data_IF_934632111860
#
_entry.id   IF_934632111860
#
_cell.length_a   1.000
_cell.length_b   1.000
_cell.length_c   1.000
_cell.angle_alpha   90.00
_cell.angle_beta   90.00
_cell.angle_gamma   90.00
#
_symmetry.space_group_name_H-M   'P 1'
#
loop_
_entity.id
_entity.type
_entity.pdbx_description
1 polymer ?
#
# COMPACT_ATOMS: atom_id res chain seq x y z
N UNK A 1 28.62 33.61 -39.45
CA UNK A 1 27.44 33.39 -39.57
C UNK A 1 27.23 31.75 -38.46
N UNK A 2 26.81 32.27 -36.65
CA UNK A 2 26.77 30.89 -35.84
C UNK A 2 25.43 30.69 -36.25
N UNK A 3 25.08 29.00 -36.39
CA UNK A 3 24.21 28.32 -36.63
C UNK A 3 23.33 28.56 -34.81
N UNK A 4 22.61 29.20 -35.04
CA UNK A 4 21.79 28.74 -33.57
C UNK A 4 21.17 27.13 -33.72
N UNK A 5 21.61 26.54 -32.09
CA UNK A 5 21.14 25.40 -32.07
C UNK A 5 19.68 25.62 -31.19
N UNK A 6 18.50 25.43 -32.12
CA UNK A 6 17.27 25.00 -31.46
C UNK A 6 17.04 24.46 -30.79
N UNK A 7 17.37 24.23 -29.17
CA UNK A 7 17.12 23.21 -28.48
C UNK A 7 15.32 23.03 -28.85
N UNK A 8 15.34 21.69 -28.86
CA UNK A 8 13.73 21.78 -28.37
C UNK A 8 13.62 20.90 -27.37
N UNK A 9 12.92 22.01 -27.03
CA UNK A 9 12.90 21.88 -25.35
C UNK A 9 11.81 20.75 -25.80
N UNK A 10 11.23 19.23 -26.05
CA UNK A 10 10.07 18.45 -25.51
C UNK A 10 9.37 18.62 -24.47
N UNK A 11 8.56 19.29 -24.14
CA UNK A 11 7.84 19.63 -22.80
C UNK A 11 7.69 18.00 -22.12
N UNK A 12 7.58 17.94 -20.83
CA UNK A 12 7.89 16.83 -20.14
C UNK A 12 6.58 16.37 -20.54
N UNK A 13 6.62 14.53 -21.16
CA UNK A 13 5.45 13.90 -21.32
C UNK A 13 4.52 13.61 -19.83
N UNK A 14 5.14 13.64 -18.82
CA UNK A 14 4.52 13.95 -17.76
C UNK A 14 4.46 15.27 -16.76
N UNK A 15 3.33 15.10 -16.00
CA UNK A 15 3.10 17.06 -15.67
C UNK A 15 2.64 16.41 -13.92
N UNK A 16 3.88 16.46 -12.91
CA UNK A 16 2.96 15.75 -11.79
C UNK A 16 1.53 16.73 -10.93
N UNK A 17 1.04 15.95 -10.34
CA UNK A 17 -0.26 17.04 -9.97
C UNK A 17 -0.40 16.46 -8.63
N UNK A 18 -1.55 17.16 -7.56
CA UNK A 18 -1.32 16.98 -6.08
C UNK A 18 -2.56 15.73 -6.21
N UNK A 19 -3.60 15.63 -7.28
CA UNK A 19 -4.19 14.77 -7.33
C UNK A 19 -4.48 14.45 -8.87
N UNK A 20 -5.43 13.26 -8.88
CA UNK A 20 -5.47 12.22 -10.28
C UNK A 20 -6.36 11.51 -10.06
N UNK A 21 -6.92 11.67 -11.51
CA UNK A 21 -8.01 10.71 -11.72
C UNK A 21 -7.62 9.19 -12.01
N UNK A 22 -8.21 8.64 -11.62
CA UNK A 22 -8.14 6.75 -11.48
C UNK A 22 -8.63 6.18 -12.78
N UNK A 23 -7.91 6.38 -13.64
CA UNK A 23 -8.04 5.81 -15.28
C UNK A 23 -9.44 4.85 -15.27
N UNK A 24 -10.84 5.29 -16.34
CA UNK A 24 -11.92 4.54 -16.15
C UNK A 24 -11.74 3.10 -16.75
N UNK A 25 -11.56 1.78 -16.11
CA UNK A 25 -11.59 0.51 -16.73
C UNK A 25 -10.50 0.15 -16.16
N UNK A 26 -9.57 0.51 -14.87
CA UNK A 26 -8.13 0.36 -14.41
C UNK A 26 -9.11 -1.19 -13.71
N UNK A 27 -8.18 -2.24 -13.36
CA UNK A 27 -8.65 -3.21 -12.48
C UNK A 27 -8.41 -3.25 -11.19
N UNK A 28 -8.93 -2.11 -10.47
CA UNK A 28 -9.26 -1.84 -9.36
C UNK A 28 -10.24 -1.32 -8.26
N UNK A 29 -10.62 -1.73 -7.22
CA UNK A 29 -11.65 -1.05 -6.33
C UNK A 29 -11.19 -0.21 -5.52
N UNK A 30 -11.41 1.03 -5.82
CA UNK A 30 -11.31 2.28 -5.04
C UNK A 30 -12.66 2.60 -5.22
N UNK A 31 -13.16 3.24 -3.81
CA UNK A 31 -14.39 4.02 -3.59
C UNK A 31 -14.92 5.53 -4.56
N UNK A 32 -13.89 5.83 -4.85
CA UNK A 32 -13.56 6.99 -5.01
C UNK A 32 -13.06 7.28 -6.72
N UNK A 33 -13.19 8.80 -7.62
CA UNK A 33 -13.27 8.67 -8.67
C UNK A 33 -11.74 9.32 -8.38
N UNK A 34 -11.14 10.49 -8.03
CA UNK A 34 -9.83 11.14 -7.41
C UNK A 34 -9.01 10.04 -6.36
N UNK A 35 -7.86 10.50 -6.33
CA UNK A 35 -6.63 10.02 -5.62
C UNK A 35 -5.59 11.21 -5.36
N UNK A 36 -4.84 11.17 -4.12
CA UNK A 36 -3.87 11.98 -3.66
C UNK A 36 -2.77 11.65 -4.16
N UNK A 37 -1.86 12.01 -4.83
CA UNK A 37 -0.20 11.78 -4.95
C UNK A 37 0.62 12.15 -3.88
N UNK A 38 1.19 10.92 -3.30
CA UNK A 38 2.05 11.31 -2.53
C UNK A 38 3.10 11.79 -2.95
N UNK A 39 4.09 12.58 -2.27
CA UNK A 39 5.57 12.86 -2.55
C UNK A 39 6.64 11.71 -2.44
N UNK A 40 6.36 10.81 -1.66
CA UNK A 40 7.03 9.53 -2.48
C UNK A 40 6.99 8.84 -3.47
N UNK A 41 5.69 9.04 -4.29
CA UNK A 41 4.64 8.14 -5.32
C UNK A 41 5.85 8.28 -6.99
N UNK A 42 6.69 9.71 -6.80
CA UNK A 42 7.62 9.98 -8.11
C UNK A 42 9.23 9.42 -7.63
N UNK A 43 9.33 9.20 -6.46
CA UNK A 43 10.84 8.10 -5.83
C UNK A 43 9.82 7.16 -5.75
N UNK A 44 9.09 5.98 -5.56
CA UNK A 44 8.75 4.82 -5.98
C UNK A 44 8.69 4.60 -7.12
N UNK A 45 8.69 5.04 -7.81
CA UNK A 45 8.26 5.13 -9.32
C UNK A 45 9.67 5.19 -10.04
N UNK A 46 10.39 5.98 -9.81
CA UNK A 46 12.17 5.72 -10.30
C UNK A 46 12.74 4.33 -10.05
N UNK A 47 12.47 4.59 -8.47
CA UNK A 47 12.88 3.29 -8.06
C UNK A 47 12.34 2.03 -8.62
N UNK A 48 11.17 1.95 -8.64
CA UNK A 48 10.35 0.38 -9.54
C UNK A 48 11.37 0.21 -10.72
N UNK A 49 11.24 1.27 -11.34
CA UNK A 49 11.71 1.33 -13.13
C UNK A 49 13.42 0.82 -13.12
N UNK A 50 14.25 1.30 -11.80
CA UNK A 50 15.49 1.13 -12.18
C UNK A 50 15.57 -0.63 -11.72
N UNK A 51 14.69 -0.93 -11.05
CA UNK A 51 14.34 -2.50 -10.42
C UNK A 51 14.11 -3.07 -11.47
N UNK A 52 13.26 -2.68 -12.10
CA UNK A 52 12.67 -3.13 -13.26
C UNK A 52 13.19 -3.64 -14.45
N UNK A 53 14.03 -2.58 -14.62
CA UNK A 53 15.57 -2.95 -15.73
C UNK A 53 16.57 -3.78 -15.53
N UNK A 54 16.83 -3.79 -14.35
CA UNK A 54 17.79 -5.15 -13.93
C UNK A 54 16.97 -6.51 -13.74
N UNK A 55 16.01 -6.75 -13.09
CA UNK A 55 15.47 -7.92 -12.94
C UNK A 55 14.31 -8.48 -13.42
N UNK A 56 13.75 -7.79 -14.27
CA UNK A 56 12.72 -7.86 -15.18
C UNK A 56 11.25 -7.89 -14.40
N UNK A 57 11.11 -8.20 -12.60
CA UNK A 57 9.97 -8.02 -11.86
C UNK A 57 10.34 -7.41 -10.66
N UNK A 58 9.38 -6.44 -10.06
CA UNK A 58 9.57 -5.49 -8.75
C UNK A 58 8.34 -5.72 -8.48
N UNK A 59 8.74 -6.19 -6.81
CA UNK A 59 7.40 -6.01 -6.24
C UNK A 59 7.12 -4.57 -5.29
N UNK A 60 6.08 -3.73 -5.28
CA UNK A 60 6.05 -2.40 -4.07
C UNK A 60 4.83 -3.44 -3.26
N UNK A 61 5.03 -3.06 -2.34
CA UNK A 61 3.94 -3.24 -1.13
C UNK A 61 4.39 -2.55 -0.20
N UNK A 62 3.35 -2.73 1.37
CA UNK A 62 3.21 -2.09 1.86
C UNK A 62 1.83 -2.46 3.10
N UNK A 63 1.98 -1.69 3.79
CA UNK A 63 0.97 -1.92 5.01
C UNK A 63 -0.39 -1.79 4.15
N UNK A 64 -1.43 -2.92 4.41
CA UNK A 64 -3.05 -2.77 3.79
C UNK A 64 -3.46 -1.48 3.97
N UNK A 65 -3.63 -0.97 2.72
CA UNK A 65 -4.31 0.67 3.08
C UNK A 65 -3.39 1.78 3.19
N UNK A 66 -2.32 1.81 2.85
CA UNK A 66 -1.56 2.47 2.59
C UNK A 66 -0.72 3.30 1.45
N UNK A 67 -2.02 2.97 1.00
CA UNK A 67 -2.17 3.48 -0.75
C UNK A 67 -1.22 2.88 -2.21
N UNK A 68 -0.67 1.61 -1.84
CA UNK A 68 -0.41 0.81 -2.67
C UNK A 68 -0.97 0.98 -4.15
N UNK A 69 -2.92 0.82 -4.01
CA UNK A 69 -3.15 0.88 -4.87
C UNK A 69 -3.51 1.83 -5.42
N UNK A 70 -3.10 2.63 -5.36
CA UNK A 70 -3.05 4.51 -5.43
C UNK A 70 -2.27 4.61 -6.26
N UNK A 71 -0.75 4.01 -5.82
CA UNK A 71 0.33 3.82 -6.64
C UNK A 71 0.16 3.39 -7.86
N UNK A 72 -0.44 2.11 -7.59
CA UNK A 72 -0.43 1.11 -9.07
C UNK A 72 -1.00 2.34 -10.19
N UNK A 73 -2.22 2.80 -9.58
CA UNK A 73 -2.92 3.98 -10.67
C UNK A 73 -1.94 4.55 -11.30
N UNK A 74 -1.31 6.15 -10.40
CA UNK A 74 -0.19 6.72 -10.36
C UNK A 74 0.94 6.16 -11.61
N UNK A 75 1.37 4.90 -11.35
CA UNK A 75 2.45 3.82 -12.02
C UNK A 75 2.12 3.99 -13.48
N UNK A 76 0.56 3.53 -13.60
CA UNK A 76 -0.23 3.16 -14.73
C UNK A 76 -0.37 4.83 -15.55
N UNK A 77 -0.75 5.52 -15.03
CA UNK A 77 -0.69 6.98 -15.54
C UNK A 77 0.36 7.66 -16.06
N UNK A 78 1.79 7.20 -15.13
CA UNK A 78 2.79 8.24 -15.73
C UNK A 78 3.37 7.32 -16.44
N UNK A 79 3.62 6.18 -16.21
CA UNK A 79 4.42 4.95 -17.22
C UNK A 79 4.00 5.16 -19.05
N UNK A 80 2.37 5.37 -18.76
CA UNK A 80 1.55 5.32 -20.17
C UNK A 80 1.88 6.40 -20.84
N UNK A 81 1.82 7.74 -20.51
CA UNK A 81 2.59 8.97 -20.71
C UNK A 81 3.63 9.41 -21.23
N UNK A 82 4.71 8.43 -20.24
CA UNK A 82 6.14 8.30 -20.88
C UNK A 82 6.33 7.51 -21.60
N UNK A 83 5.40 6.44 -22.10
CA UNK A 83 5.92 5.39 -22.93
C UNK A 83 4.73 4.51 -23.52
N UNK A 84 3.86 6.19 -24.67
CA UNK A 84 2.59 5.50 -25.26
C UNK A 84 2.94 4.64 -26.64
N UNK A 85 3.99 3.91 -26.89
CA UNK A 85 4.15 2.84 -27.71
C UNK A 85 4.18 1.48 -27.17
N UNK A 86 4.19 1.64 -25.51
CA UNK A 86 4.12 0.44 -24.86
C UNK A 86 2.75 -0.11 -24.73
N UNK A 87 2.25 -1.69 -25.19
CA UNK A 87 1.28 -2.39 -24.47
C UNK A 87 1.33 -2.44 -23.15
N UNK A 88 0.67 -1.98 -22.36
CA UNK A 88 0.47 -1.93 -20.67
C UNK A 88 -0.87 -3.32 -20.61
N UNK A 89 -0.41 -3.75 -19.51
CA UNK A 89 -1.43 -5.29 -19.29
C UNK A 89 -1.56 -5.12 -17.84
N UNK A 90 -2.56 -4.41 -17.86
CA UNK A 90 -3.04 -4.19 -16.08
C UNK A 90 -4.09 -5.84 -15.38
N UNK A 91 -3.85 -6.03 -14.04
CA UNK A 91 -4.75 -6.90 -14.02
C UNK A 91 -5.10 -6.91 -12.80
N UNK A 92 -5.94 -7.56 -11.59
CA UNK A 92 -6.08 -7.60 -10.39
C UNK A 92 -6.69 -8.94 -10.09
N UNK A 93 -6.50 -9.11 -8.62
CA UNK A 93 -5.90 -10.54 -8.03
C UNK A 93 -6.89 -9.95 -6.79
N UNK A 94 -7.46 -11.33 -6.33
CA UNK A 94 -8.14 -11.76 -4.90
C UNK A 94 -7.86 -12.93 -4.43
N UNK A 95 -7.83 -13.13 -3.16
CA UNK A 95 -6.96 -14.02 -1.98
C UNK A 95 -8.26 -14.60 -1.70
N UNK A 96 -8.75 -15.56 -2.69
CA UNK A 96 -9.82 -16.60 -2.53
C UNK A 96 -9.01 -17.84 -1.55
N UNK A 97 -9.82 -18.23 -0.64
CA UNK A 97 -9.63 -19.49 -0.12
C UNK A 97 -8.00 -20.13 0.65
N UNK A 98 -6.87 -19.13 0.49
CA UNK A 98 -5.66 -18.83 0.43
C UNK A 98 -5.01 -19.29 -0.90
N UNK A 99 -5.68 -18.90 -1.96
CA UNK A 99 -4.79 -18.84 -3.59
C UNK A 99 -4.91 -17.66 -3.95
N UNK A 100 -4.46 -17.32 -4.77
CA UNK A 100 -4.79 -15.80 -5.62
C UNK A 100 -5.36 -16.18 -7.12
N UNK A 101 -6.20 -15.89 -7.11
CA UNK A 101 -7.36 -15.64 -8.25
C UNK A 101 -7.36 -14.25 -8.86
N UNK A 102 -7.01 -14.17 -10.05
CA UNK A 102 -6.98 -13.20 -10.89
C UNK A 102 -8.67 -13.15 -11.19
N UNK A 103 -9.31 -11.78 -11.41
CA UNK A 103 -10.69 -10.96 -11.10
C UNK A 103 -10.84 -10.16 -12.73
N UNK A 104 -9.64 -9.62 -13.00
CA UNK A 104 -9.84 -8.78 -13.93
C UNK A 104 -8.18 -8.65 -14.46
N UNK A 105 -8.60 -8.82 -16.56
CA UNK A 105 -7.67 -7.57 -17.24
C UNK A 105 -8.23 -6.97 -17.90
N UNK A 106 -7.16 -5.60 -18.37
CA UNK A 106 -7.52 -4.33 -19.34
C UNK A 106 -6.01 -4.69 -20.42
N UNK A 107 -6.26 -4.36 -21.37
CA UNK A 107 -4.80 -3.77 -22.19
C UNK A 107 -4.79 -2.46 -22.76
N UNK A 108 -3.80 -2.07 -22.76
CA UNK A 108 -4.11 -0.53 -22.97
C UNK A 108 -2.84 -0.17 -23.87
N UNK A 109 -3.31 1.28 -24.50
CA UNK A 109 -1.87 1.23 -25.26
C UNK A 109 -2.02 3.40 -25.12
N UNK A 110 -0.86 3.82 -25.25
CA UNK A 110 -0.88 5.27 -25.38
C UNK A 110 -2.04 5.94 -24.24
N UNK A 111 -2.04 4.89 -22.82
CA UNK A 111 -2.87 5.55 -22.06
C UNK A 111 -4.26 5.05 -22.33
N UNK A 112 -4.59 4.60 -23.29
CA UNK A 112 -6.31 4.42 -24.22
C UNK A 112 -6.53 2.52 -23.93
N UNK A 113 -7.84 2.71 -23.10
CA UNK A 113 -8.07 1.04 -23.05
C UNK A 113 -8.34 0.59 -24.46
N UNK A 114 -7.62 -0.24 -24.43
CA UNK A 114 -8.27 -1.15 -26.05
C UNK A 114 -9.00 -3.07 -25.65
N UNK A 115 -9.10 -3.23 -24.84
CA UNK A 115 -9.69 -4.44 -23.95
C UNK A 115 -9.89 -4.64 -22.93
N UNK A 116 -11.15 -4.63 -22.24
CA UNK A 116 -10.92 -5.43 -20.69
C UNK A 116 -11.86 -6.28 -20.91
N UNK A 117 -11.48 -7.61 -19.70
CA UNK A 117 -12.81 -8.57 -19.18
C UNK A 117 -12.57 -8.78 -17.69
N UNK A 118 -13.67 -9.17 -17.32
CA UNK A 118 -13.83 -9.83 -15.78
C UNK A 118 -14.59 -11.16 -16.09
N UNK A 119 -14.60 -11.82 -17.30
CA UNK A 119 -15.18 -13.18 -17.57
C UNK A 119 -13.52 -13.88 -17.33
N UNK A 120 -14.09 -15.02 -16.31
CA UNK A 120 -13.44 -16.07 -15.47
C UNK A 120 -12.07 -17.07 -16.75
N UNK A 121 -13.21 -17.02 -18.02
CA UNK A 121 -12.48 -17.57 -18.87
C UNK A 121 -11.95 -17.41 -20.24
N UNK A 122 -11.83 -16.24 -19.87
CA UNK A 122 -11.62 -15.03 -21.32
C UNK A 122 -10.43 -14.36 -20.39
N UNK A 123 -9.72 -14.25 -19.15
CA UNK A 123 -8.96 -13.52 -18.42
C UNK A 123 -7.54 -13.89 -19.42
N UNK A 124 -6.58 -14.95 -19.06
CA UNK A 124 -5.90 -15.75 -19.66
C UNK A 124 -5.67 -15.65 -21.04
N UNK A 125 -6.80 -15.72 -22.07
CA UNK A 125 -7.16 -15.65 -23.08
C UNK A 125 -6.80 -14.14 -23.43
N UNK A 126 -7.06 -12.92 -22.99
CA UNK A 126 -6.61 -11.76 -23.33
C UNK A 126 -5.49 -11.44 -23.05
N UNK A 127 -4.72 -11.82 -21.66
CA UNK A 127 -3.28 -11.74 -21.93
C UNK A 127 -2.41 -12.53 -22.81
N UNK A 128 -2.58 -13.80 -22.70
CA UNK A 128 -2.04 -14.06 -24.29
C UNK A 128 -1.97 -13.70 -25.42
N UNK A 129 -3.01 -13.40 -25.65
CA UNK A 129 -3.36 -12.52 -27.32
C UNK A 129 -2.82 -10.91 -27.02
N UNK A 130 -2.65 -10.67 -25.98
CA UNK A 130 -2.31 -8.84 -25.61
C UNK A 130 -0.27 -9.43 -25.74
N UNK A 131 -0.30 -10.04 -24.81
CA UNK A 131 1.56 -10.51 -25.32
C UNK A 131 2.06 -10.98 -26.55
N UNK A 132 1.24 -11.95 -27.88
CA UNK A 132 1.55 -12.24 -29.07
C UNK A 132 1.28 -11.17 -29.75
N UNK A 133 0.20 -10.19 -29.42
CA UNK A 133 0.25 -8.88 -30.61
C UNK A 133 1.15 -8.18 -30.04
N UNK A 134 1.51 -7.82 -29.02
CA UNK A 134 2.27 -6.87 -28.84
C UNK A 134 3.93 -7.25 -29.55
N UNK A 135 4.04 -8.59 -29.52
CA UNK A 135 5.60 -9.72 -30.35
C UNK A 135 5.20 -9.04 -31.64
N UNK A 136 4.13 -9.87 -32.08
CA UNK A 136 3.87 -9.41 -33.51
C UNK A 136 4.33 -7.47 -34.21
N UNK A 137 4.02 -7.02 -33.08
CA UNK A 137 3.96 -5.61 -33.92
C UNK A 137 4.92 -4.57 -33.56
N UNK A 138 6.35 -5.79 -33.14
CA UNK A 138 7.35 -5.51 -32.35
C UNK A 138 7.40 -4.30 -31.45
N UNK A 139 6.43 -4.58 -30.17
CA UNK A 139 6.41 -3.30 -29.48
C UNK A 139 6.49 -3.71 -28.08
N UNK A 140 6.72 -3.03 -27.58
CA UNK A 140 7.36 -3.53 -25.94
C UNK A 140 5.90 -3.66 -25.21
N UNK A 141 5.83 -4.63 -23.80
CA UNK A 141 4.90 -4.88 -22.67
C UNK A 141 5.53 -5.03 -21.67
N UNK A 142 4.64 -4.06 -21.01
CA UNK A 142 4.65 -4.66 -19.12
C UNK A 142 3.33 -4.99 -19.01
N UNK A 143 3.39 -5.74 -17.44
CA UNK A 143 2.78 -5.89 -16.61
C UNK A 143 2.44 -5.28 -15.01
N UNK A 144 1.24 -4.58 -15.33
CA UNK A 144 0.99 -4.40 -14.07
C UNK A 144 0.14 -4.60 -12.92
N UNK A 145 0.64 -5.63 -12.00
CA UNK A 145 -0.17 -6.39 -11.01
C UNK A 145 -1.32 -5.87 -9.93
N UNK A 146 -2.57 -5.20 -9.48
CA UNK A 146 -2.59 -5.10 -8.26
C UNK A 146 -3.03 -6.05 -7.63
N UNK A 147 -2.46 -6.64 -6.99
CA UNK A 147 -2.47 -7.83 -6.07
C UNK A 147 -1.61 -8.78 -6.65
N UNK A 148 -1.34 -10.36 -6.03
CA UNK A 148 -0.36 -10.52 -5.93
C UNK A 148 -0.25 -12.00 -7.54
N UNK A 149 0.35 -12.02 -8.28
CA UNK A 149 0.13 -12.78 -9.47
C UNK A 149 0.13 -14.09 -9.13
N UNK A 150 -0.46 -15.23 -9.69
CA UNK A 150 -0.28 -16.97 -9.56
C UNK A 150 0.77 -17.09 -10.84
N UNK A 151 1.01 -16.59 -11.85
CA UNK A 151 1.43 -16.82 -12.93
C UNK A 151 3.07 -15.81 -13.11
N UNK A 152 3.89 -16.41 -13.99
CA UNK A 152 5.06 -16.18 -14.43
C UNK A 152 4.99 -14.64 -15.69
N UNK A 153 5.95 -13.88 -15.03
CA UNK A 153 6.01 -13.14 -16.36
C UNK A 153 6.62 -13.36 -17.40
N UNK A 154 6.28 -13.63 -19.33
CA UNK A 154 6.75 -13.61 -19.97
C UNK A 154 7.55 -12.20 -20.51
N UNK A 155 6.72 -11.36 -19.46
CA UNK A 155 7.40 -9.08 -20.19
C UNK A 155 7.88 -9.00 -18.64
N UNK A 156 8.47 -8.05 -18.75
CA UNK A 156 8.61 -6.88 -17.39
C UNK A 156 7.47 -6.64 -16.54
N UNK A 157 7.79 -6.94 -15.21
CA UNK A 157 6.35 -6.76 -14.26
C UNK A 157 6.55 -5.90 -13.39
N UNK A 158 5.27 -5.57 -12.55
CA UNK A 158 5.43 -4.32 -11.42
C UNK A 158 4.03 -5.12 -10.71
N UNK A 159 4.36 -5.69 -9.54
CA UNK A 159 3.55 -6.06 -8.56
C UNK A 159 3.15 -5.21 -7.38
N UNK A 160 1.82 -4.67 -7.08
CA UNK A 160 1.10 -3.76 -6.16
C UNK A 160 0.67 -4.92 -5.80
N UNK A 161 1.46 -5.46 -4.23
CA UNK A 161 1.06 -6.57 -3.34
C UNK A 161 0.84 -6.45 -1.75
N UNK A 162 0.09 -7.09 -1.07
CA UNK A 162 -0.33 -6.91 0.67
C UNK A 162 1.11 -7.74 0.80
N UNK A 163 1.89 -7.04 2.00
CA UNK A 163 3.28 -7.93 2.46
C UNK A 163 2.65 -9.71 2.84
N UNK A 164 3.11 -10.87 2.02
CA UNK A 164 3.13 -12.16 2.44
C UNK A 164 2.47 -13.13 1.26
N UNK A 165 2.45 -13.34 0.06
CA UNK A 165 1.32 -13.82 -0.82
C UNK A 165 3.13 -14.95 -1.26
N UNK A 166 3.16 -15.89 -0.68
CA UNK A 166 4.21 -17.06 -0.70
C UNK A 166 4.58 -17.59 -2.16
N UNK A 167 3.55 -16.98 -3.09
CA UNK A 167 3.48 -17.55 -4.54
C UNK A 167 4.05 -16.78 -5.54
N UNK A 168 4.66 -15.55 -4.83
CA UNK A 168 6.00 -14.81 -5.64
C UNK A 168 7.06 -15.37 -5.70
N UNK A 169 7.92 -15.63 -6.37
CA UNK A 169 9.38 -15.86 -6.44
C UNK A 169 9.96 -14.94 -5.89
N UNK A 170 11.42 -14.95 -5.50
CA UNK A 170 11.84 -14.44 -4.78
C UNK A 170 12.11 -13.24 -5.96
N UNK A 171 11.74 -12.23 -5.49
CA UNK A 171 11.67 -10.58 -6.60
C UNK A 171 12.05 -9.56 -5.62
N UNK A 172 13.02 -8.62 -6.04
CA UNK A 172 13.18 -7.52 -5.47
C UNK A 172 11.91 -6.75 -4.95
N UNK A 173 11.78 -6.16 -3.89
CA UNK A 173 10.94 -5.61 -2.68
C UNK A 173 10.86 -4.19 -2.63
N UNK A 174 10.34 -3.20 -3.22
CA UNK A 174 10.24 -2.13 -2.54
C UNK A 174 8.97 -1.75 -1.15
N UNK A 175 8.91 -1.65 -0.08
CA UNK A 175 7.94 -1.42 0.71
C UNK A 175 7.85 0.52 0.85
N UNK A 176 6.63 0.71 0.79
CA UNK A 176 5.93 1.82 0.59
C UNK A 176 5.90 2.44 2.33
N UNK A 177 6.44 3.69 2.01
CA UNK A 177 5.97 3.97 3.48
C UNK A 177 4.64 4.29 4.29
N UNK A 178 4.26 4.37 5.60
CA UNK A 178 3.32 4.77 5.93
C UNK A 178 2.97 6.72 5.95
N UNK A 179 2.04 7.44 6.29
CA UNK A 179 1.45 8.48 6.15
C UNK A 179 1.60 8.84 7.26
N UNK A 180 2.25 10.52 7.31
CA UNK A 180 2.98 10.77 8.17
C UNK A 180 1.45 12.05 8.41
N UNK A 181 1.83 12.87 9.48
CA UNK A 181 0.32 13.87 9.60
C UNK A 181 0.83 15.02 8.78
N UNK A 182 1.03 15.65 8.50
CA UNK A 182 1.24 16.52 7.56
C UNK A 182 0.15 15.72 5.83
N UNK A 183 1.37 14.87 5.63
CA UNK A 183 1.13 14.23 4.28
C UNK A 183 -0.63 14.10 4.60
N UNK A 184 -1.54 13.54 5.41
CA UNK A 184 -2.50 12.99 5.57
C UNK A 184 -3.58 14.31 5.84
N UNK A 185 -2.98 15.40 6.30
CA UNK A 185 -3.82 16.67 6.39
C UNK A 185 -3.70 17.24 5.25
N UNK A 186 -2.87 17.22 4.33
CA UNK A 186 -2.47 17.25 3.01
C UNK A 186 -3.57 16.71 1.98
N UNK A 187 -3.67 15.75 2.05
CA UNK A 187 -4.30 15.08 1.31
C UNK A 187 -5.90 14.98 1.73
N UNK A 188 -6.18 15.27 2.88
CA UNK A 188 -7.81 15.46 3.49
C UNK A 188 -8.26 16.85 2.24
N UNK A 189 -7.75 17.55 2.64
CA UNK A 189 -7.73 18.98 1.89
C UNK A 189 -7.70 19.07 0.60
N UNK A 190 -7.10 18.72 -0.20
CA UNK A 190 -6.82 18.36 -1.71
C UNK A 190 -7.54 17.46 -1.92
N UNK A 191 -8.48 16.43 -1.35
CA UNK A 191 -9.67 15.54 -1.61
C UNK A 191 -10.68 16.26 -1.29
N UNK A 192 -11.37 17.18 -0.95
CA UNK A 192 -12.28 18.57 -0.52
C UNK A 192 -13.03 17.14 0.77
N UNK A 193 -12.06 16.78 1.82
CA UNK A 193 -12.54 15.71 3.16
C UNK A 193 -12.71 17.24 4.38
N UNK A 194 -13.24 17.86 4.86
CA UNK A 194 -13.36 18.46 5.48
C UNK A 194 -13.05 18.06 6.92
N UNK A 195 -11.93 18.41 7.20
CA UNK A 195 -11.39 17.62 9.03
C UNK A 195 -12.43 18.37 9.65
N UNK A 196 -13.00 17.47 10.32
CA UNK A 196 -14.22 18.00 11.23
C UNK A 196 -13.49 18.44 12.38
N UNK A 197 -13.25 19.56 12.53
CA UNK A 197 -12.71 20.14 14.09
C UNK A 197 -13.53 19.01 14.82
N UNK A 198 -13.04 18.21 15.98
CA UNK A 198 -13.94 17.74 17.17
C UNK A 198 -14.41 18.68 17.77
N UNK A 199 -15.51 18.35 18.04
CA UNK A 199 -16.23 18.84 19.13
C UNK A 199 -16.29 19.12 20.91
N UNK A 200 -16.13 19.55 21.37
CA UNK A 200 -15.32 19.26 22.86
C UNK A 200 -16.11 17.61 23.68
N UNK A 201 -16.76 16.89 22.74
CA UNK A 201 -17.62 16.12 23.04
C UNK A 201 -16.76 14.83 23.34
N UNK A 202 -15.71 14.58 23.65
CA UNK A 202 -14.98 13.67 23.67
C UNK A 202 -15.01 12.88 24.75
N UNK A 203 -15.81 11.43 25.10
CA UNK A 203 -16.29 11.02 26.40
C UNK A 203 -15.02 10.87 27.24
N UNK A 204 -15.83 11.37 28.96
CA UNK A 204 -14.31 11.39 30.01
C UNK A 204 -13.59 10.14 29.95
N UNK A 205 -13.59 8.92 29.20
CA UNK A 205 -13.37 7.99 28.90
C UNK A 205 -11.76 7.77 28.09
N UNK A 206 -11.41 8.87 27.42
CA UNK A 206 -10.49 8.74 26.18
C UNK A 206 -9.58 9.43 27.48
N UNK A 207 -8.07 8.86 27.00
CA UNK A 207 -7.09 9.52 27.63
C UNK A 207 -6.91 10.73 27.21
N UNK A 208 -6.18 11.32 27.89
CA UNK A 208 -5.76 13.05 28.13
C UNK A 208 -5.20 13.74 26.60
N UNK A 209 -4.35 13.08 26.55
CA UNK A 209 -3.78 13.20 24.92
C UNK A 209 -4.17 13.18 23.73
N UNK A 210 -5.65 12.26 23.73
CA UNK A 210 -6.09 12.27 22.59
C UNK A 210 -7.72 13.36 22.81
N UNK A 211 -7.49 13.70 23.71
CA UNK A 211 -8.42 15.05 24.39
C UNK A 211 -8.43 16.36 24.25
N UNK A 212 -6.87 16.47 24.22
CA UNK A 212 -6.29 17.62 23.54
C UNK A 212 -5.80 17.90 22.25
N UNK A 213 -6.75 16.59 21.33
CA UNK A 213 -6.62 17.13 19.83
C UNK A 213 -7.68 17.31 19.16
N UNK A 214 -7.02 18.68 18.49
CA UNK A 214 -8.31 19.64 17.86
C UNK A 214 -8.43 18.92 16.53
N UNK A 215 -7.92 17.75 15.98
CA UNK A 215 -7.86 17.43 14.61
C UNK A 215 -8.51 15.93 14.39
N UNK A 216 -9.07 15.68 13.56
CA UNK A 216 -9.93 14.29 13.52
C UNK A 216 -8.80 12.99 13.01
N UNK A 217 -7.91 13.64 11.69
CA UNK A 217 -6.75 13.23 11.12
C UNK A 217 -6.02 12.77 11.83
N UNK A 218 -5.48 14.10 12.81
CA UNK A 218 -4.57 13.24 14.07
C UNK A 218 -4.83 12.52 15.11
N UNK A 219 -5.51 12.54 15.58
CA UNK A 219 -6.75 11.53 16.81
C UNK A 219 -6.63 10.02 15.78
N UNK A 220 -6.80 9.76 14.34
CA UNK A 220 -6.96 8.26 13.40
C UNK A 220 -5.67 8.31 13.15
N UNK A 221 -4.51 9.24 13.19
CA UNK A 221 -3.23 8.73 12.98
C UNK A 221 -2.38 8.25 14.46
N UNK A 222 -3.11 8.92 15.70
CA UNK A 222 -2.64 8.15 16.67
C UNK A 222 -3.09 6.95 16.67
N UNK A 223 -4.50 6.44 16.65
CA UNK A 223 -5.26 5.08 16.31
C UNK A 223 -5.02 4.18 15.65
N UNK A 224 -4.27 4.34 14.00
CA UNK A 224 -3.87 3.55 13.17
C UNK A 224 -2.80 3.98 12.87
N UNK A 225 -1.82 4.69 13.02
CA UNK A 225 -0.67 4.81 12.86
C UNK A 225 0.40 5.18 11.17
N UNK A 226 -0.77 5.49 10.48
CA UNK A 226 -0.82 6.46 9.06
C UNK A 226 -1.08 5.33 8.04
N UNK A 227 -1.96 4.52 8.40
CA UNK A 227 -2.43 3.89 7.22
C UNK A 227 -3.95 4.93 6.49
N UNK A 228 -3.51 4.87 6.03
CA UNK A 228 -4.69 6.48 5.10
C UNK A 228 -5.90 5.80 5.04
N UNK A 229 -6.38 4.68 4.83
CA UNK A 229 -7.92 3.90 4.70
C UNK A 229 -8.33 4.25 5.48
N UNK A 230 -7.98 4.60 6.70
CA UNK A 230 -8.50 4.50 8.34
C UNK A 230 -8.78 5.89 8.31
N UNK A 231 -7.42 6.71 8.10
CA UNK A 231 -6.85 8.32 8.61
C UNK A 231 -7.97 8.52 7.84
N UNK A 232 -8.04 8.65 6.55
CA UNK A 232 -8.60 9.56 5.80
C UNK A 232 -10.21 9.19 5.76
N UNK A 233 -11.23 7.87 5.75
CA UNK A 233 -12.03 7.51 5.55
C UNK A 233 -13.34 8.33 6.19
N UNK A 234 -14.12 8.26 5.01
CA UNK A 234 -15.33 9.37 5.38
C UNK A 234 -16.83 8.57 5.56
N UNK A 235 -16.13 7.32 5.72
CA UNK A 235 -17.31 6.14 6.87
C UNK A 235 -16.85 6.10 8.12
N UNK A 236 -17.57 6.68 8.92
CA UNK A 236 -17.42 6.99 10.43
C UNK A 236 -17.95 5.25 11.15
N UNK A 237 -18.56 4.72 10.28
CA UNK A 237 -19.33 3.43 10.75
C UNK A 237 -17.47 2.41 10.24
N UNK A 238 -17.30 2.47 9.21
CA UNK A 238 -16.10 1.71 9.26
C UNK A 238 -15.15 2.15 10.04
N UNK A 239 -14.88 3.14 10.50
CA UNK A 239 -13.46 3.76 11.33
C UNK A 239 -14.28 3.30 12.88
N UNK A 240 -15.21 2.99 12.92
CA UNK A 240 -15.56 2.99 14.75
C UNK A 240 -15.56 1.33 14.51
N UNK A 241 -16.09 0.51 13.80
CA UNK A 241 -15.82 -0.96 13.69
C UNK A 241 -14.18 -1.30 13.92
N UNK A 242 -13.49 -0.35 12.96
CA UNK A 242 -12.12 -0.75 13.04
C UNK A 242 -11.22 -0.58 14.15
N UNK A 243 -11.85 0.31 15.20
CA UNK A 243 -11.73 0.79 16.35
C UNK A 243 -11.79 -0.62 17.20
N UNK A 244 -13.18 -0.95 17.34
CA UNK A 244 -13.30 -1.67 18.09
C UNK A 244 -12.27 -3.09 17.85
N UNK A 245 -11.93 -3.46 16.06
CA UNK A 245 -11.40 -3.91 16.49
C UNK A 245 -10.00 -4.40 16.70
N UNK A 246 -9.47 -3.36 16.74
CA UNK A 246 -8.18 -2.97 17.54
C UNK A 246 -8.21 -3.25 18.91
N UNK A 247 -9.18 -2.71 19.32
CA UNK A 247 -9.68 -2.89 20.90
C UNK A 247 -9.82 -4.92 20.95
N UNK A 248 -10.45 -5.42 20.74
CA UNK A 248 -10.80 -6.52 20.56
C UNK A 248 -9.39 -7.71 20.45
N UNK A 249 -8.58 -7.12 19.26
CA UNK A 249 -7.38 -8.11 19.02
C UNK A 249 -6.44 -7.85 20.17
N UNK A 250 -6.67 -6.26 21.37
CA UNK A 250 -5.47 -6.15 22.05
C UNK A 250 -6.36 -7.10 23.17
N UNK A 251 -7.72 -7.37 23.68
CA UNK A 251 -8.05 -7.79 24.38
C UNK A 251 -8.29 -9.16 24.47
N UNK A 252 -7.81 -9.98 23.63
CA UNK A 252 -7.76 -11.30 23.60
C UNK A 252 -5.98 -11.29 23.53
N UNK A 253 -5.44 -10.45 23.94
CA UNK A 253 -3.65 -10.84 24.61
C UNK A 253 -3.73 -11.62 25.72
N UNK A 254 -5.14 -11.63 26.78
CA UNK A 254 -5.01 -11.73 27.97
C UNK A 254 -5.12 -13.45 28.20
N UNK A 255 -4.32 -13.96 27.57
CA UNK A 255 -3.48 -15.34 28.12
C UNK A 255 -1.97 -15.58 27.74
N UNK A 256 -1.38 -15.94 28.18
CA UNK A 256 0.05 -16.50 27.81
C UNK A 256 0.34 -17.53 26.77
N UNK A 257 -0.22 -18.04 26.67
CA UNK A 257 -0.55 -19.42 25.10
C UNK A 257 -0.67 -18.52 23.99
N UNK A 258 -1.96 -17.61 23.97
CA UNK A 258 -2.51 -17.10 22.72
C UNK A 258 -1.63 -15.83 23.00
N UNK A 259 -0.70 -15.52 23.73
CA UNK A 259 0.11 -13.95 23.44
C UNK A 259 1.25 -14.59 22.71
N UNK A 260 1.69 -15.66 22.45
CA UNK A 260 2.16 -16.77 21.94
C UNK A 260 2.67 -16.38 20.25
N UNK A 261 0.79 -16.75 20.29
CA UNK A 261 0.39 -17.64 18.77
C UNK A 261 0.00 -16.49 18.16
N UNK A 262 -0.06 -15.32 19.04
CA UNK A 262 -1.08 -14.32 18.43
C UNK A 262 0.29 -13.01 18.43
N UNK A 263 1.19 -13.63 18.96
CA UNK A 263 2.75 -12.69 18.32
C UNK A 263 3.46 -13.58 17.04
N UNK A 264 2.80 -14.47 16.31
CA UNK A 264 3.15 -15.52 15.58
C UNK A 264 1.91 -14.67 14.59
N UNK A 265 0.83 -15.17 15.31
CA UNK A 265 -0.52 -14.07 14.31
C UNK A 265 -0.44 -12.75 14.22
N UNK A 266 0.16 -12.01 14.78
CA UNK A 266 0.35 -10.62 15.21
C UNK A 266 2.23 -10.12 14.20
N UNK A 267 2.46 -10.98 14.32
CA UNK A 267 3.49 -10.90 13.79
C UNK A 267 3.18 -10.86 11.90
N UNK A 268 1.70 -11.41 11.68
CA UNK A 268 0.95 -11.09 10.62
C UNK A 268 -0.14 -10.26 10.38
N UNK A 269 -0.54 -9.74 11.28
CA UNK A 269 -1.51 -8.90 11.88
C UNK A 269 -0.75 -7.41 12.29
N UNK A 270 0.19 -7.31 13.32
CA UNK A 270 0.90 -6.26 13.60
C UNK A 270 2.39 -5.99 13.01
N UNK A 271 2.71 -6.82 12.57
CA UNK A 271 3.98 -6.78 11.33
C UNK A 271 3.10 -6.39 9.70
N UNK A 272 1.84 -6.19 9.89
CA UNK A 272 0.76 -5.63 8.79
C UNK A 272 1.34 -4.17 9.44
N UNK A 273 1.19 -3.86 10.59
CA UNK A 273 0.90 -2.42 10.95
C UNK A 273 2.08 -1.48 11.69
N UNK A 274 3.14 -2.31 11.78
CA UNK A 274 4.41 -1.74 12.99
C UNK A 274 5.83 -2.14 12.66
N UNK A 275 6.18 -3.61 12.25
CA UNK A 275 7.31 -4.04 12.15
C UNK A 275 7.30 -4.72 10.18
N UNK A 276 8.17 -4.03 9.45
CA UNK A 276 9.19 -4.40 8.57
C UNK A 276 10.17 -3.27 8.16
N UNK A 277 9.88 -2.10 8.95
CA UNK A 277 11.02 -0.92 8.99
C UNK A 277 12.33 -1.22 8.99
N UNK A 278 13.03 -2.09 8.25
CA UNK A 278 14.65 -1.88 7.37
C UNK A 278 15.16 -3.02 6.62
N UNK A 279 15.01 -3.08 5.71
CA UNK A 279 16.33 -3.37 4.74
C UNK A 279 16.55 -2.72 3.30
N UNK A 280 17.26 -1.38 3.40
CA UNK A 280 18.67 -1.58 3.83
C UNK A 280 19.13 -0.49 5.08
N UNK A 281 20.11 -1.16 6.09
CA UNK A 281 20.59 -0.42 6.71
C UNK A 281 20.11 1.35 7.14
N UNK A 282 19.49 1.81 8.39
CA UNK A 282 19.02 2.56 9.06
C UNK A 282 17.93 3.43 8.57
N UNK A 283 17.01 3.23 8.76
CA UNK A 283 15.87 3.43 9.12
C UNK A 283 15.17 3.78 10.50
N UNK A 284 15.19 4.74 10.61
CA UNK A 284 14.56 4.61 12.11
C UNK A 284 12.80 3.78 12.52
N UNK A 285 13.34 3.30 13.64
CA UNK A 285 11.74 2.21 14.01
C UNK A 285 10.95 3.47 14.26
N UNK A 286 9.91 3.52 13.32
CA UNK A 286 8.72 3.71 14.12
C UNK A 286 7.97 3.18 14.86
N UNK A 287 7.88 2.69 16.17
CA UNK A 287 7.47 1.70 16.75
C UNK A 287 5.31 1.86 17.01
N UNK A 288 4.40 0.60 17.30
CA UNK A 288 3.71 0.90 17.26
C UNK A 288 2.88 2.11 17.66
N UNK A 289 1.92 2.35 16.79
CA UNK A 289 0.84 3.78 17.28
C UNK A 289 0.28 3.93 18.35
N UNK A 290 0.66 5.14 18.67
CA UNK A 290 0.50 5.55 19.95
C UNK A 290 -0.88 4.97 21.01
N UNK A 291 -1.71 5.03 20.04
CA UNK A 291 -3.03 4.47 20.98
C UNK A 291 -2.82 2.56 21.38
N UNK A 292 -1.72 2.24 20.07
CA UNK A 292 -1.49 0.47 20.10
C UNK A 292 -0.64 0.34 21.38
N UNK A 293 0.32 1.21 21.83
CA UNK A 293 1.45 1.22 22.09
C UNK A 293 0.66 1.81 23.35
N UNK A 294 -0.60 2.53 24.00
CA UNK A 294 -0.70 2.20 25.54
C UNK A 294 -1.84 1.54 25.78
N UNK A 295 -2.69 1.05 25.06
CA UNK A 295 -3.54 -0.21 25.21
C UNK A 295 -2.04 -1.73 25.28
N UNK A 296 -0.97 -1.44 24.66
CA UNK A 296 -0.20 -2.81 25.12
C UNK A 296 0.41 -2.94 26.28
N UNK A 297 0.49 -1.64 26.52
CA UNK A 297 0.86 -1.21 28.21
C UNK A 297 0.65 -1.34 29.05
N UNK A 298 -0.64 -1.03 28.81
CA UNK A 298 -2.06 -0.92 29.50
C UNK A 298 -2.57 -2.86 30.14
N UNK A 299 -2.37 -3.34 29.03
CA UNK A 299 -2.66 -5.04 29.05
C UNK A 299 -1.78 -5.35 29.72
N UNK A 300 0.38 -5.00 29.33
CA UNK A 300 1.40 -5.86 29.99
C UNK A 300 0.97 -5.53 31.60
N UNK A 301 0.36 -4.51 32.04
CA UNK A 301 0.99 -3.90 33.13
C UNK A 301 -0.13 -5.20 34.14
N UNK A 302 -1.43 -5.75 32.75
CA UNK A 302 -2.31 -6.82 34.25
C UNK A 302 -1.47 -8.17 34.02
N UNK A 303 -0.41 -8.51 33.73
CA UNK A 303 0.33 -9.86 33.64
C UNK A 303 1.31 -9.54 34.78
N UNK A 304 2.33 -10.54 35.60
CA UNK A 304 2.76 -10.75 36.72
C UNK A 304 4.28 -10.45 35.70
N UNK A 305 5.41 -10.07 37.16
CA UNK A 305 6.68 -9.58 36.38
C UNK A 305 7.26 -10.80 35.11
N UNK A 306 6.65 -12.30 35.86
CA UNK A 306 7.82 -13.32 34.93
C UNK A 306 7.05 -13.68 33.50
N UNK A 307 5.76 -13.21 33.60
CA UNK A 307 5.01 -13.09 31.77
C UNK A 307 5.58 -12.21 31.14
N UNK A 308 5.51 -10.75 31.68
CA UNK A 308 5.90 -9.76 31.05
C UNK A 308 7.93 -9.72 30.65
N UNK A 309 8.14 -10.35 31.64
CA UNK A 309 9.81 -10.91 31.06
C UNK A 309 9.44 -11.58 30.04
N UNK A 310 9.19 -13.03 29.92
CA UNK A 310 9.36 -13.75 28.81
C UNK A 310 8.32 -12.88 27.58
N UNK A 311 7.40 -12.12 27.56
CA UNK A 311 7.19 -11.66 25.99
C UNK A 311 8.17 -10.63 25.94
N UNK A 312 9.32 -9.97 26.88
CA UNK A 312 10.04 -8.81 26.31
C UNK A 312 11.34 -9.69 26.35
N UNK A 313 11.78 -10.50 26.38
CA UNK A 313 12.47 -11.77 25.69
C UNK A 313 12.48 -12.78 25.17
N UNK A 314 11.11 -13.18 24.55
CA UNK A 314 10.68 -13.17 23.35
C UNK A 314 10.93 -12.60 21.72
N UNK A 315 10.50 -10.88 22.40
CA UNK A 315 10.75 -9.98 21.53
C UNK A 315 12.27 -9.28 20.88
N UNK A 316 13.21 -9.52 22.14
CA UNK A 316 14.17 -9.39 22.12
C UNK A 316 15.41 -10.34 21.54
N UNK A 317 14.76 -11.82 21.71
CA UNK A 317 15.08 -12.94 20.85
C UNK A 317 15.45 -13.06 19.45
N UNK A 318 14.23 -13.00 19.00
CA UNK A 318 13.96 -12.24 16.98
C UNK A 318 14.51 -11.31 16.36
N UNK A 319 15.30 -10.33 17.53
CA UNK A 319 15.93 -8.84 16.90
C UNK A 319 17.22 -9.76 16.35
N UNK A 320 18.00 -10.48 17.51
CA UNK A 320 18.86 -11.50 17.30
C UNK A 320 19.33 -13.02 16.25
N UNK A 321 17.87 -13.33 15.83
CA UNK A 321 18.05 -14.68 14.93
C UNK A 321 17.67 -14.02 13.43
N UNK A 322 17.70 -12.67 13.22
CA UNK A 322 17.62 -11.62 11.80
C UNK A 322 19.17 -11.34 11.39
N UNK A 323 20.16 -12.03 11.97
CA UNK A 323 21.62 -12.23 11.37
C UNK A 323 21.87 -13.01 9.95
#
# INVERSE_FOLDING_TARGET
MEKEKTTFSRDPRWVESTTLDIPQGLPMHFGKPTFYVRDCYPQYYEKAMRVLGGSGVVAVTGTPGVGTSTFFAYFFLRFSAENEDTTVITTSFCIQAKSSVMTAVAVWKGGEMIERTKNRYKLYQLLDKAEKGAVEANSGVIHLCNGSPNFRPGAPMVCFTRLASSSCQPCPKLFMPLWDLKELQTAANELDRPVRKLSSCLSKTEPEDVRMVVDEVEQRLLMFGGVARECLSDDACFVDARKIDVERLISQLNSGFFTMRLIEDLEYEMVRFAAHHNYPRRAEITGPPQFAKRLLVAHLSMFDTAMRNKINDCLQLRQCCSR
#
